data_IF_173872411652
#
_entry.id   IF_173872411652
#
_cell.length_a   1.000
_cell.length_b   1.000
_cell.length_c   1.000
_cell.angle_alpha   90.00
_cell.angle_beta   90.00
_cell.angle_gamma   90.00
#
_symmetry.space_group_name_H-M   'P 1'
#
loop_
_entity.id
_entity.type
_entity.pdbx_description
1 polymer ?
#
# COMPACT_ATOMS: atom_id res chain seq x y z
N UNK A 1 -8.04 30.71 -12.68
CA UNK A 1 -9.26 29.51 -11.55
C UNK A 1 -8.57 30.02 -9.99
N UNK A 2 -9.61 30.62 -9.72
CA UNK A 2 -9.22 30.75 -7.97
C UNK A 2 -9.02 29.22 -7.25
N UNK A 3 -8.14 29.29 -6.81
CA UNK A 3 -7.77 27.99 -6.20
C UNK A 3 -8.51 28.19 -4.58
N UNK A 4 -9.36 27.69 -4.33
CA UNK A 4 -10.01 27.42 -3.39
C UNK A 4 -9.13 26.93 -1.99
N UNK A 5 -9.33 28.24 -1.20
CA UNK A 5 -8.23 27.46 -0.07
C UNK A 5 -8.61 26.23 0.67
N UNK A 6 -7.21 25.11 0.65
CA UNK A 6 -7.33 24.18 0.93
C UNK A 6 -7.56 24.06 2.41
N UNK A 7 -8.66 23.08 2.72
CA UNK A 7 -9.02 22.89 4.28
C UNK A 7 -7.84 22.05 4.69
N UNK A 8 -7.06 22.84 5.73
CA UNK A 8 -5.69 22.40 5.86
C UNK A 8 -5.97 21.24 6.56
N UNK A 9 -7.33 21.15 7.57
CA UNK A 9 -6.86 20.44 9.00
C UNK A 9 -7.70 19.20 8.30
N UNK A 10 -9.14 19.34 7.00
CA UNK A 10 -9.38 18.02 6.67
C UNK A 10 -8.16 17.04 5.57
N UNK A 11 -7.01 18.32 5.24
CA UNK A 11 -6.34 17.36 4.55
C UNK A 11 -4.73 16.93 5.46
N UNK A 12 -4.76 17.28 7.01
CA UNK A 12 -3.66 16.89 7.45
C UNK A 12 -4.66 15.67 8.44
N UNK A 13 -5.53 15.73 8.54
CA UNK A 13 -6.45 14.58 9.11
C UNK A 13 -6.56 13.20 8.19
N UNK A 14 -6.43 13.76 7.04
CA UNK A 14 -6.93 12.64 5.96
C UNK A 14 -5.13 12.32 5.52
N UNK A 15 -3.90 12.83 5.86
CA UNK A 15 -2.57 12.70 5.21
C UNK A 15 -2.21 11.71 6.68
N UNK A 16 -2.62 11.75 8.07
CA UNK A 16 -2.16 11.39 9.07
C UNK A 16 -3.44 9.92 8.82
N UNK A 17 -4.75 9.92 8.59
CA UNK A 17 -5.25 8.27 8.85
C UNK A 17 -4.42 7.60 7.13
N UNK A 18 -4.51 8.15 6.28
CA UNK A 18 -3.81 7.33 5.10
C UNK A 18 -2.35 6.74 5.44
N UNK A 19 -1.71 7.82 6.24
CA UNK A 19 -0.12 7.35 6.00
C UNK A 19 -0.13 6.62 7.55
N UNK A 20 -1.08 6.39 8.02
CA UNK A 20 -1.02 5.41 9.39
C UNK A 20 -1.73 3.58 8.55
N UNK A 21 -2.57 3.90 7.76
CA UNK A 21 -3.28 2.42 7.14
C UNK A 21 -1.42 2.25 6.31
N UNK A 22 -1.00 2.98 5.88
CA UNK A 22 -0.05 2.57 4.68
C UNK A 22 1.53 2.02 5.51
N UNK A 23 1.36 2.86 7.01
CA UNK A 23 2.71 2.17 7.79
C UNK A 23 2.11 0.51 8.10
N UNK A 24 1.16 0.45 8.63
CA UNK A 24 0.07 -0.76 8.90
C UNK A 24 0.61 -1.94 8.05
N UNK A 25 -0.25 -1.37 6.78
CA UNK A 25 -0.03 -2.22 5.69
C UNK A 25 1.30 -2.71 5.07
N UNK A 26 1.92 -1.65 5.46
CA UNK A 26 3.46 -1.91 4.77
C UNK A 26 4.45 -3.11 5.69
N UNK A 27 4.59 -2.67 7.17
CA UNK A 27 5.07 -3.34 8.12
C UNK A 27 4.06 -4.91 7.88
N UNK A 28 3.05 -5.28 7.72
CA UNK A 28 2.24 -6.48 7.59
C UNK A 28 3.17 -6.61 6.66
N UNK A 29 3.45 -6.60 5.44
CA UNK A 29 3.25 -7.02 4.40
C UNK A 29 5.25 -7.34 4.22
N UNK A 30 5.74 -6.48 5.15
CA UNK A 30 7.41 -6.56 4.94
C UNK A 30 7.74 -8.08 6.21
N UNK A 31 6.71 -7.92 7.22
CA UNK A 31 7.16 -9.20 8.09
C UNK A 31 6.84 -10.39 7.21
N UNK A 32 5.33 -10.35 6.59
CA UNK A 32 5.34 -11.61 6.06
C UNK A 32 6.02 -11.94 4.54
N UNK A 33 6.97 -10.86 4.10
CA UNK A 33 8.15 -11.35 3.00
C UNK A 33 8.62 -12.24 3.65
N UNK A 34 9.31 -11.61 4.66
CA UNK A 34 10.37 -12.46 5.56
C UNK A 34 9.96 -14.15 5.54
N UNK A 35 8.65 -14.09 5.46
CA UNK A 35 8.28 -16.19 5.68
C UNK A 35 7.48 -16.43 4.68
N UNK A 36 7.51 -15.74 3.73
CA UNK A 36 6.91 -16.54 2.54
C UNK A 36 7.95 -16.15 1.10
N UNK A 37 7.32 -16.37 0.01
CA UNK A 37 7.86 -16.38 -1.65
C UNK A 37 8.10 -14.73 -1.96
N UNK A 38 8.76 -14.11 -2.48
CA UNK A 38 8.03 -13.08 -3.03
C UNK A 38 7.52 -13.14 -4.15
N UNK A 39 7.26 -14.25 -5.20
CA UNK A 39 6.10 -14.41 -5.76
C UNK A 39 4.68 -14.88 -5.46
N UNK A 40 4.52 -15.40 -4.46
CA UNK A 40 3.55 -15.52 -3.55
C UNK A 40 2.71 -14.23 -3.04
N UNK A 41 4.17 -13.93 -2.53
CA UNK A 41 3.63 -11.84 -1.53
C UNK A 41 2.94 -11.55 -2.31
N UNK A 42 3.50 -11.63 -3.27
CA UNK A 42 3.19 -10.60 -4.72
C UNK A 42 1.76 -11.04 -4.73
N UNK A 43 1.50 -12.33 -5.32
CA UNK A 43 0.46 -12.74 -5.57
C UNK A 43 -0.99 -12.03 -4.29
N UNK A 44 -0.38 -12.66 -3.37
CA UNK A 44 -1.66 -12.47 -2.30
C UNK A 44 -1.53 -10.73 -1.86
N UNK A 45 -0.87 -10.43 -1.95
CA UNK A 45 -1.10 -8.51 -1.71
C UNK A 45 -2.13 -8.11 -3.14
N UNK A 46 -1.78 -8.67 -4.66
CA UNK A 46 -2.89 -8.20 -5.36
C UNK A 46 -4.08 -8.51 -5.45
N UNK A 47 -4.10 -9.60 -4.18
CA UNK A 47 -5.99 -9.24 -3.94
C UNK A 47 -6.69 -8.23 -3.01
N UNK A 48 -5.77 -7.08 -2.76
CA UNK A 48 -6.97 -5.68 -2.46
C UNK A 48 -7.32 -5.55 -3.37
N UNK A 49 -6.97 -5.60 -4.99
CA UNK A 49 -8.06 -5.48 -6.07
C UNK A 49 -9.23 -5.97 -5.68
N UNK A 50 -9.70 -6.77 -5.56
CA UNK A 50 -10.72 -7.57 -5.37
C UNK A 50 -11.18 -7.43 -3.62
N UNK A 51 -10.62 -7.08 -2.78
CA UNK A 51 -11.15 -6.57 -1.21
C UNK A 51 -11.27 -5.31 -1.74
N UNK A 52 -10.80 -4.26 -1.92
CA UNK A 52 -11.10 -2.88 -2.30
C UNK A 52 -12.74 -2.43 -2.54
N UNK A 53 -13.58 -3.71 -3.91
CA UNK A 53 -14.65 -3.17 -4.16
C UNK A 53 -15.48 -3.78 -2.90
N UNK A 54 -15.16 -4.72 -2.61
CA UNK A 54 -15.96 -6.57 -1.89
C UNK A 54 -16.29 -5.07 -0.35
N UNK A 55 -15.23 -3.98 0.07
CA UNK A 55 -14.93 -3.75 1.62
C UNK A 55 -16.01 -2.28 1.09
N UNK A 56 -16.00 -1.74 -0.37
CA UNK A 56 -16.68 -0.01 -0.67
C UNK A 56 -18.22 -0.85 -0.90
N UNK A 57 -18.17 -2.29 -0.89
CA UNK A 57 -19.95 -2.28 -0.62
C UNK A 57 -20.81 -1.60 0.40
N UNK A 58 -19.39 -2.62 1.39
CA UNK A 58 -19.69 -2.26 3.06
C UNK A 58 -20.46 -1.57 3.47
N UNK A 59 -19.47 -0.14 2.38
CA UNK A 59 -19.55 1.45 3.44
C UNK A 59 -20.70 1.83 1.82
N UNK A 60 -21.78 1.35 1.55
CA UNK A 60 -22.83 1.84 0.33
C UNK A 60 -22.07 2.05 -0.91
N UNK A 61 -21.15 1.71 -1.40
CA UNK A 61 -20.41 2.15 -2.84
C UNK A 61 -21.09 0.74 -3.71
N UNK A 62 -21.64 1.56 -5.21
CA UNK A 62 -21.68 0.54 -6.06
C UNK A 62 -20.55 0.44 -6.61
N UNK A 63 -19.93 -1.50 -7.22
CA UNK A 63 -18.52 -1.39 -7.54
C UNK A 63 -19.80 -1.89 -9.02
N UNK A 64 -19.31 -1.03 -10.57
CA UNK A 64 -19.77 -1.28 -11.53
C UNK A 64 -19.41 -2.80 -12.03
N UNK A 65 -20.20 -3.85 -12.73
CA UNK A 65 -19.82 -4.70 -13.37
C UNK A 65 -18.75 -5.15 -13.99
N UNK A 66 -17.82 -4.43 -14.94
CA UNK A 66 -17.05 -4.22 -15.46
C UNK A 66 -15.78 -3.89 -14.09
N UNK A 67 -15.57 -3.43 -13.00
CA UNK A 67 -14.91 -3.57 -12.09
C UNK A 67 -14.35 -5.14 -11.45
N UNK A 68 -15.45 -5.54 -11.69
CA UNK A 68 -15.59 -7.19 -10.83
C UNK A 68 -14.99 -8.29 -12.30
N UNK A 69 -14.98 -7.68 -13.36
CA UNK A 69 -14.43 -8.24 -14.55
C UNK A 69 -13.02 -8.19 -14.49
N UNK A 70 -12.28 -7.04 -14.00
CA UNK A 70 -11.22 -6.27 -14.66
C UNK A 70 -10.44 -7.15 -13.50
N UNK A 71 -11.11 -7.33 -12.27
CA UNK A 71 -10.66 -7.83 -10.92
C UNK A 71 -9.86 -9.07 -10.92
N UNK A 72 -10.83 -9.94 -11.37
CA UNK A 72 -10.79 -11.67 -11.93
C UNK A 72 -9.37 -11.44 -12.48
N UNK A 73 -9.00 -10.64 -14.06
CA UNK A 73 -8.46 -10.66 -14.87
C UNK A 73 -6.87 -10.20 -14.26
N UNK A 74 -7.29 -9.50 -13.27
CA UNK A 74 -6.02 -8.82 -12.60
C UNK A 74 -5.32 -9.51 -11.91
N UNK A 75 -6.53 -10.42 -11.12
CA UNK A 75 -6.16 -11.66 -10.31
C UNK A 75 -5.40 -12.88 -11.00
N UNK A 76 -5.90 -13.02 -12.33
CA UNK A 76 -5.73 -14.46 -13.31
C UNK A 76 -4.25 -14.25 -13.63
N UNK A 77 -4.08 -12.54 -14.07
CA UNK A 77 -2.72 -12.37 -14.50
C UNK A 77 -1.93 -12.21 -13.75
N UNK A 78 -1.67 -12.31 -12.71
CA UNK A 78 -1.07 -11.98 -11.57
C UNK A 78 -0.70 -13.50 -10.73
N UNK A 79 -1.85 -14.39 -10.93
CA UNK A 79 -1.71 -16.05 -10.31
C UNK A 79 -0.55 -16.74 -11.64
N UNK A 80 -0.61 -16.13 -12.80
CA UNK A 80 0.31 -16.96 -13.78
C UNK A 80 1.98 -16.21 -13.95
N UNK A 81 2.13 -14.93 -13.44
CA UNK A 81 3.21 -14.35 -13.05
C UNK A 81 4.01 -14.66 -12.00
N UNK A 82 2.82 -15.27 -10.87
CA UNK A 82 4.09 -14.96 -9.21
C UNK A 82 3.96 -16.22 -8.95
N UNK A 83 2.72 -17.55 -9.56
CA UNK A 83 2.81 -18.77 -9.34
C UNK A 83 3.57 -20.04 -10.31
N UNK A 84 4.76 -19.81 -9.64
CA UNK A 84 5.72 -20.74 -10.98
C UNK A 84 6.23 -22.26 -10.31
N UNK A 85 5.40 -22.92 -10.40
CA UNK A 85 5.65 -24.28 -9.59
C UNK A 85 5.79 -24.22 -8.16
N UNK A 86 6.06 -23.28 -7.00
CA UNK A 86 5.46 -23.22 -5.96
C UNK A 86 4.52 -23.69 -5.15
N UNK A 87 4.88 -24.94 -4.25
CA UNK A 87 3.59 -25.24 -3.22
C UNK A 87 2.68 -24.28 -3.06
N UNK A 88 1.78 -24.99 -2.67
CA UNK A 88 0.39 -24.24 -2.35
C UNK A 88 -0.09 -24.01 -0.70
N UNK A 89 1.29 -24.50 -0.07
CA UNK A 89 0.83 -24.61 1.28
C UNK A 89 0.85 -23.26 2.20
N UNK A 90 -0.20 -23.09 2.41
CA UNK A 90 -0.11 -21.64 3.54
C UNK A 90 0.98 -21.41 4.62
N UNK A 91 1.72 -20.75 4.55
CA UNK A 91 2.43 -20.40 5.62
C UNK A 91 2.04 -19.25 6.72
N UNK A 92 2.38 -19.07 7.57
CA UNK A 92 2.10 -17.94 8.50
C UNK A 92 2.31 -16.60 8.09
N UNK A 93 3.42 -16.40 7.21
CA UNK A 93 3.85 -15.51 6.37
C UNK A 93 2.56 -14.74 5.32
N UNK A 94 2.13 -16.13 4.46
CA UNK A 94 1.06 -15.76 3.49
C UNK A 94 -0.37 -14.98 4.13
N UNK A 95 -0.69 -15.53 5.65
CA UNK A 95 -1.48 -15.10 6.57
C UNK A 95 -1.24 -13.71 6.75
N UNK A 96 -0.23 -13.10 7.27
CA UNK A 96 0.35 -11.80 7.46
C UNK A 96 0.24 -11.15 5.92
N UNK A 97 0.52 -11.27 4.83
CA UNK A 97 0.62 -10.85 3.91
C UNK A 97 -0.75 -10.81 3.41
N UNK A 98 -1.80 -11.28 3.67
CA UNK A 98 -3.02 -11.18 3.75
C UNK A 98 -3.70 -10.28 4.13
N UNK A 99 -3.21 -10.23 5.49
CA UNK A 99 -4.16 -9.09 6.35
C UNK A 99 -3.63 -8.02 6.02
N UNK A 100 -2.01 -7.96 5.34
CA UNK A 100 -1.48 -6.51 4.68
C UNK A 100 -2.45 -6.04 3.40
N UNK A 101 -2.87 -6.90 2.37
CA UNK A 101 -3.74 -6.57 1.32
C UNK A 101 -5.29 -6.31 2.04
N UNK A 102 -6.01 -6.78 2.95
CA UNK A 102 -7.28 -6.24 3.63
C UNK A 102 -6.91 -4.75 3.78
N UNK A 103 -5.20 -4.16 4.71
CA UNK A 103 -5.49 -2.87 5.30
C UNK A 103 -4.85 -2.60 3.83
N UNK A 104 -4.41 -2.51 2.93
CA UNK A 104 -4.29 -1.63 2.07
C UNK A 104 -5.58 -1.67 0.98
N UNK A 105 -6.34 -2.35 1.03
CA UNK A 105 -7.65 -2.21 0.30
C UNK A 105 -8.53 -1.03 2.08
N UNK A 106 -8.10 -0.71 2.62
CA UNK A 106 -8.85 -0.04 3.60
C UNK A 106 -8.07 1.35 3.44
N UNK A 107 -7.01 1.62 2.94
CA UNK A 107 -5.71 2.49 2.63
C UNK A 107 -6.20 3.22 1.08
N UNK A 108 -6.64 2.29 0.31
CA UNK A 108 -7.57 2.86 -0.74
C UNK A 108 -8.80 3.56 -0.71
N UNK A 109 -9.79 2.70 -0.05
CA UNK A 109 -11.32 3.57 0.45
C UNK A 109 -10.53 4.76 1.50
N UNK A 110 -9.90 5.21 2.02
CA UNK A 110 -9.34 6.15 3.12
C UNK A 110 -8.88 7.79 1.60
N UNK A 111 -8.14 6.98 0.97
CA UNK A 111 -7.95 7.76 -0.01
C UNK A 111 -9.01 8.55 -0.91
N UNK A 112 -9.89 7.31 -1.05
CA UNK A 112 -10.67 7.82 -2.08
C UNK A 112 -11.76 8.40 -1.06
N UNK A 113 -12.06 8.43 0.07
CA UNK A 113 -12.87 9.50 1.07
C UNK A 113 -11.81 10.87 0.67
N UNK A 114 -10.69 11.13 0.97
CA UNK A 114 -10.19 12.31 1.39
C UNK A 114 -9.48 12.92 0.00
N UNK A 115 -9.17 12.73 -1.30
CA UNK A 115 -8.99 12.75 -2.69
C UNK A 115 -9.60 13.94 -2.93
N UNK A 116 -11.27 13.92 -3.16
CA UNK A 116 -11.84 14.63 -3.56
C UNK A 116 -12.23 15.85 -2.77
N UNK A 117 -11.83 16.00 -1.40
CA UNK A 117 -11.55 17.12 -0.26
C UNK A 117 -10.17 17.77 -0.32
N UNK A 118 -9.30 17.19 -0.72
CA UNK A 118 -7.81 17.82 -0.58
C UNK A 118 -7.18 18.17 -1.65
N UNK A 119 -6.13 18.22 -2.03
CA UNK A 119 -4.98 18.46 -3.05
C UNK A 119 -4.38 16.52 -2.79
N UNK A 120 -4.40 15.95 -4.14
CA UNK A 120 -4.15 14.73 -3.76
C UNK A 120 -2.56 14.64 -3.54
N UNK A 121 -1.58 15.79 -4.50
CA UNK A 121 -0.24 15.66 -4.19
C UNK A 121 0.22 15.65 -2.65
N UNK A 122 -0.30 16.73 -1.74
CA UNK A 122 -0.29 17.45 -0.50
C UNK A 122 -0.96 16.28 0.30
N UNK A 123 -2.05 15.72 -0.21
CA UNK A 123 -2.21 14.60 0.66
C UNK A 123 -1.51 13.09 0.85
N UNK A 124 -1.09 12.30 -0.24
CA UNK A 124 0.12 11.68 -0.18
C UNK A 124 1.75 12.31 -0.24
N UNK A 125 1.96 13.95 -0.45
CA UNK A 125 3.41 14.40 0.57
C UNK A 125 3.20 13.67 2.03
N UNK A 126 2.14 13.95 2.67
CA UNK A 126 2.08 13.95 4.29
C UNK A 126 1.50 12.50 4.26
N UNK A 127 0.57 11.31 3.75
CA UNK A 127 0.88 10.27 3.88
C UNK A 127 2.25 9.41 3.63
N UNK A 128 3.10 9.48 2.84
CA UNK A 128 4.30 9.26 3.06
C UNK A 128 5.56 10.02 3.97
N UNK A 129 5.24 11.23 4.27
CA UNK A 129 5.95 11.41 5.06
C UNK A 129 5.90 10.68 6.64
N UNK A 130 4.61 10.52 6.90
CA UNK A 130 4.04 9.91 8.15
C UNK A 130 4.58 8.34 8.45
N UNK A 131 4.36 7.70 6.74
CA UNK A 131 4.60 6.03 6.54
C UNK A 131 6.48 6.27 6.96
N UNK A 132 7.11 7.00 6.26
CA UNK A 132 8.64 7.18 6.33
C UNK A 132 9.19 7.83 7.73
N UNK A 133 8.99 8.69 8.62
CA UNK A 133 9.11 8.91 9.95
C UNK A 133 9.01 7.46 10.91
N UNK A 134 7.35 6.99 10.82
CA UNK A 134 6.98 5.74 11.97
C UNK A 134 7.83 4.70 11.52
N UNK A 135 7.89 4.43 10.13
CA UNK A 135 8.81 3.08 9.91
C UNK A 135 10.74 3.61 9.88
N UNK A 136 11.01 4.74 10.17
CA UNK A 136 12.71 4.84 10.34
C UNK A 136 12.46 4.84 12.01
N UNK A 137 11.77 5.01 12.99
CA UNK A 137 11.62 5.62 13.94
C UNK A 137 11.80 3.49 14.50
N UNK A 138 10.53 3.00 13.78
CA UNK A 138 10.95 1.42 14.21
C UNK A 138 12.05 0.62 13.54
N UNK A 139 12.46 0.78 12.65
CA UNK A 139 14.25 0.45 12.26
C UNK A 139 14.80 0.67 13.00
N UNK A 140 14.91 2.00 13.82
CA UNK A 140 16.07 2.16 14.54
C UNK A 140 16.17 1.57 16.16
N UNK A 141 14.76 1.59 15.90
CA UNK A 141 14.36 0.79 17.75
C UNK A 141 14.48 -0.72 17.45
N UNK A 142 13.90 -1.25 16.54
CA UNK A 142 14.07 -2.87 16.41
C UNK A 142 14.77 -3.63 15.60
N UNK A 143 15.22 -2.66 14.58
CA UNK A 143 16.46 -3.62 13.58
C UNK A 143 17.84 -3.19 13.29
N UNK A 144 17.81 -1.52 14.27
CA UNK A 144 19.45 -1.19 14.20
C UNK A 144 20.20 -1.37 13.07
N UNK A 145 20.14 -0.75 12.13
CA UNK A 145 20.46 -0.90 10.62
C UNK A 145 21.80 -0.33 10.28
N UNK A 146 22.85 -1.12 10.27
CA UNK A 146 24.64 -1.12 10.06
C UNK A 146 24.05 -0.12 8.76
N UNK A 147 25.17 0.65 9.06
CA UNK A 147 26.03 1.69 7.65
C UNK A 147 26.01 0.86 6.83
N UNK A 148 26.64 0.18 6.55
CA UNK A 148 26.75 -0.64 5.15
C UNK A 148 25.62 -1.59 4.40
N UNK A 149 24.58 -1.68 5.54
CA UNK A 149 22.91 -1.72 4.83
C UNK A 149 22.33 -0.75 4.51
N UNK A 150 22.32 0.39 4.84
CA UNK A 150 22.17 1.49 4.48
C UNK A 150 22.21 2.07 3.50
N UNK A 151 24.11 2.19 2.66
CA UNK A 151 24.37 1.98 1.79
C UNK A 151 24.29 1.41 0.78
N UNK A 152 24.43 -0.14 0.85
CA UNK A 152 23.83 -1.01 -0.22
C UNK A 152 22.29 -1.20 -0.25
N UNK A 153 21.41 -0.46 0.33
CA UNK A 153 20.22 -0.04 -0.11
C UNK A 153 19.98 1.00 -0.76
N UNK A 154 20.75 1.37 -0.52
CA UNK A 154 20.61 3.23 -1.54
C UNK A 154 19.71 3.33 -2.84
N UNK A 155 20.43 2.27 -3.49
CA UNK A 155 19.28 2.54 -4.99
C UNK A 155 18.59 2.12 -5.20
N UNK A 156 17.87 0.89 -4.28
CA UNK A 156 16.51 0.67 -4.43
C UNK A 156 15.97 1.51 -3.82
N UNK A 157 16.35 1.58 -2.79
CA UNK A 157 15.22 2.77 -2.11
C UNK A 157 15.00 4.18 -2.62
N UNK A 158 15.83 4.70 -3.18
CA UNK A 158 16.24 5.62 -4.25
C UNK A 158 15.29 5.71 -5.87
N UNK A 159 15.26 4.55 -5.77
CA UNK A 159 14.38 4.02 -7.01
C UNK A 159 13.08 4.15 -6.92
N UNK A 160 12.87 3.40 -5.73
CA UNK A 160 11.68 3.03 -5.30
C UNK A 160 10.95 4.72 -4.59
N UNK A 161 11.34 5.46 -3.97
CA UNK A 161 11.26 6.69 -3.45
C UNK A 161 11.10 7.59 -4.75
N UNK A 162 12.02 8.20 -5.31
CA UNK A 162 11.57 9.16 -6.24
C UNK A 162 11.14 8.92 -7.67
N UNK A 163 10.82 7.14 -8.38
CA UNK A 163 10.21 6.93 -9.49
C UNK A 163 8.51 6.42 -9.16
N UNK A 164 8.81 5.21 -8.50
CA UNK A 164 7.66 4.88 -7.78
C UNK A 164 6.59 6.04 -7.16
N UNK A 165 6.90 6.01 -5.95
CA UNK A 165 5.99 7.03 -4.95
C UNK A 165 6.10 8.65 -5.84
N UNK A 166 7.32 9.09 -6.07
CA UNK A 166 7.57 10.44 -6.25
C UNK A 166 6.71 10.85 -7.64
N UNK A 167 6.74 10.48 -8.83
CA UNK A 167 6.57 10.59 -10.25
C UNK A 167 5.19 9.77 -10.22
N UNK A 168 5.09 8.50 -9.88
CA UNK A 168 3.78 7.54 -10.43
C UNK A 168 2.56 8.04 -9.41
N UNK A 169 2.89 8.51 -8.22
CA UNK A 169 2.00 9.44 -7.50
C UNK A 169 1.68 10.74 -7.86
N UNK A 170 2.08 11.43 -9.01
CA UNK A 170 2.26 13.06 -9.17
C UNK A 170 1.83 13.22 -10.82
N UNK A 171 1.55 12.12 -11.71
CA UNK A 171 1.05 11.63 -12.73
C UNK A 171 -0.48 11.20 -12.69
#
# INVERSE_FOLDING_TARGET
AERKPLPVKTTIIGGLACGAALTIASTLQQYGLTMTTVGKGGFITTLYIILTPILGIFIGRKAPKAVWFCAVLAVAGMFLLCVNGESLSISAGDLLVLGSALVFAVHILVIDHFSPLTDGVILSCIQFAVCGVVSAIGAFIFEQPSWEQLVSGAIPVLYAGVLSCGVGYTL
#
